data_IF_414301504320
#
_entry.id   IF_414301504320
#
_cell.length_a   1.000
_cell.length_b   1.000
_cell.length_c   1.000
_cell.angle_alpha   90.00
_cell.angle_beta   90.00
_cell.angle_gamma   90.00
#
_symmetry.space_group_name_H-M   'P 1'
#
loop_
_entity.id
_entity.type
_entity.pdbx_description
1 polymer ?
#
# COMPACT_ATOMS: atom_id res chain seq x y z
N UNK A 1 15.82 -16.04 -12.70
CA UNK A 1 14.68 -16.71 -10.79
C UNK A 1 13.78 -14.87 -11.50
N UNK A 2 13.06 -15.86 -11.31
CA UNK A 2 11.70 -14.84 -11.62
C UNK A 2 11.29 -14.67 -9.98
N UNK A 3 10.72 -13.20 -9.65
CA UNK A 3 10.13 -12.85 -8.36
C UNK A 3 8.74 -13.95 -8.36
N UNK A 4 8.24 -14.41 -7.48
CA UNK A 4 7.17 -14.40 -7.50
C UNK A 4 6.02 -13.60 -6.32
N UNK A 5 6.83 -13.07 -5.38
CA UNK A 5 6.41 -12.14 -4.31
C UNK A 5 7.10 -10.51 -4.57
N UNK A 6 6.58 -9.53 -4.79
CA UNK A 6 6.74 -8.15 -4.15
C UNK A 6 6.15 -7.66 -3.01
N UNK A 7 6.77 -6.67 -2.27
CA UNK A 7 6.42 -6.37 -0.71
C UNK A 7 6.63 -4.88 -0.96
N UNK A 8 5.62 -4.05 -0.10
CA UNK A 8 6.29 -2.79 -0.22
C UNK A 8 5.52 -2.34 1.08
N UNK A 9 6.20 -1.57 1.85
CA UNK A 9 6.01 -0.77 3.22
C UNK A 9 6.20 0.48 3.39
N UNK A 10 5.22 1.18 3.93
CA UNK A 10 5.46 2.89 3.58
C UNK A 10 7.06 3.35 4.94
N UNK A 11 6.86 2.62 5.76
CA UNK A 11 8.18 2.29 7.03
C UNK A 11 9.44 2.71 6.34
N UNK A 12 9.79 2.23 4.87
CA UNK A 12 11.02 2.10 4.08
C UNK A 12 11.83 3.90 3.87
N UNK A 13 10.63 4.80 3.78
CA UNK A 13 11.43 6.02 4.02
C UNK A 13 11.15 6.74 5.52
N UNK A 14 10.59 6.32 6.65
CA UNK A 14 10.59 6.62 7.96
C UNK A 14 11.62 6.91 8.53
N UNK A 15 12.90 7.68 8.64
CA UNK A 15 13.53 7.87 8.98
C UNK A 15 13.45 8.14 10.66
N UNK A 16 13.77 7.61 11.92
CA UNK A 16 13.43 8.32 12.39
C UNK A 16 13.72 9.86 13.12
N UNK A 17 12.48 10.65 13.46
CA UNK A 17 12.86 12.47 13.58
C UNK A 17 12.45 12.87 12.24
N UNK A 18 11.37 13.72 12.22
CA UNK A 18 11.78 14.85 11.33
C UNK A 18 10.24 14.68 10.32
N UNK A 19 9.57 15.52 10.67
CA UNK A 19 8.31 15.95 9.40
C UNK A 19 8.60 16.09 8.17
N UNK A 20 8.21 15.57 7.46
CA UNK A 20 8.36 15.88 5.75
C UNK A 20 7.50 16.68 5.25
N UNK A 21 7.20 18.08 4.80
CA UNK A 21 6.53 18.22 3.71
C UNK A 21 6.60 18.25 2.47
N UNK A 22 5.90 17.45 1.58
CA UNK A 22 6.13 17.19 0.54
C UNK A 22 5.66 18.60 -0.70
N UNK A 23 6.65 19.71 -0.78
CA UNK A 23 5.87 20.74 -1.40
C UNK A 23 5.62 20.60 -2.49
N UNK A 24 5.16 19.39 -3.32
CA UNK A 24 4.99 18.86 -4.54
C UNK A 24 3.03 18.54 -4.63
N UNK A 25 2.92 18.64 -3.80
CA UNK A 25 1.51 18.35 -3.30
C UNK A 25 0.36 19.73 -3.11
N UNK A 26 -0.89 19.48 -3.87
CA UNK A 26 -1.67 21.69 -3.52
C UNK A 26 -1.91 21.66 -2.51
N UNK A 27 -2.12 20.31 -1.61
CA UNK A 27 -2.79 20.51 -0.24
C UNK A 27 -1.51 20.26 0.91
N UNK A 28 -0.42 20.56 0.58
CA UNK A 28 0.87 20.04 1.23
C UNK A 28 0.62 19.12 2.45
N UNK A 29 0.39 18.22 2.72
CA UNK A 29 0.22 16.77 3.96
C UNK A 29 1.72 17.11 4.43
N UNK A 30 1.87 17.71 5.60
CA UNK A 30 2.76 17.09 6.68
C UNK A 30 2.46 15.81 7.67
N UNK A 31 3.51 14.96 7.28
CA UNK A 31 3.85 13.94 7.11
C UNK A 31 5.02 13.46 8.79
N UNK A 32 4.33 12.77 9.88
CA UNK A 32 5.11 13.13 10.91
C UNK A 32 4.78 11.37 11.66
N UNK A 33 5.28 11.50 12.98
CA UNK A 33 5.47 10.21 13.79
C UNK A 33 4.14 9.67 14.44
N UNK A 34 3.17 9.01 14.69
CA UNK A 34 2.17 8.70 15.20
C UNK A 34 0.97 9.23 14.13
N UNK A 35 1.16 9.63 13.30
CA UNK A 35 0.32 10.44 12.65
C UNK A 35 -0.76 10.03 11.87
N UNK A 36 -1.54 11.00 11.53
CA UNK A 36 -2.80 10.74 10.77
C UNK A 36 -2.98 11.33 9.54
N UNK A 37 -3.12 11.05 8.35
CA UNK A 37 -2.97 11.62 7.68
C UNK A 37 -4.05 11.63 6.94
N UNK A 38 -5.15 13.28 6.55
CA UNK A 38 -6.35 13.29 6.33
C UNK A 38 -6.46 13.51 5.12
N UNK A 39 -7.30 12.84 3.80
CA UNK A 39 -7.32 12.46 2.70
C UNK A 39 -9.24 13.41 2.36
N UNK A 40 -9.29 14.54 2.55
CA UNK A 40 -10.14 14.83 1.91
C UNK A 40 -11.24 14.80 0.95
N UNK A 41 -11.14 14.33 -0.19
CA UNK A 41 -11.66 13.72 -1.37
C UNK A 41 -11.79 11.97 -1.31
N UNK A 42 -13.04 12.05 -1.90
CA UNK A 42 -13.04 10.43 -2.38
C UNK A 42 -11.94 10.05 -3.34
N UNK A 43 -11.61 8.94 -3.95
CA UNK A 43 -9.96 8.57 -4.84
C UNK A 43 -9.41 8.84 -4.94
N UNK A 44 -8.98 9.50 -3.79
CA UNK A 44 -7.32 10.29 -3.33
C UNK A 44 -6.24 8.47 -3.37
N UNK A 45 -5.24 8.81 -4.00
CA UNK A 45 -4.26 8.04 -3.82
C UNK A 45 -3.45 7.95 -2.63
N UNK A 46 -3.52 6.67 -1.92
CA UNK A 46 -2.36 6.64 -1.31
C UNK A 46 -0.91 6.34 -1.39
N UNK A 47 -0.28 7.27 -1.92
CA UNK A 47 1.31 7.63 -2.69
C UNK A 47 2.05 7.37 -2.06
N UNK A 48 2.35 6.55 -1.18
CA UNK A 48 2.91 6.52 0.38
C UNK A 48 3.72 4.91 0.26
N UNK A 49 3.75 4.47 0.16
CA UNK A 49 4.36 2.33 -0.12
C UNK A 49 5.28 2.55 -1.41
N UNK A 50 6.51 1.91 -0.82
CA UNK A 50 7.63 2.05 -1.13
C UNK A 50 7.89 0.35 -1.48
N UNK A 51 9.14 -0.29 -2.38
CA UNK A 51 9.59 -1.35 -2.42
C UNK A 51 10.40 -1.55 -0.90
N UNK A 52 9.80 -2.78 0.23
CA UNK A 52 11.00 -3.08 1.30
C UNK A 52 12.39 -3.65 0.97
N UNK A 53 13.28 -3.19 1.55
CA UNK A 53 14.55 -3.74 1.05
C UNK A 53 14.61 -5.06 1.90
N UNK A 54 15.53 -5.75 1.22
CA UNK A 54 14.94 -7.27 2.13
C UNK A 54 15.88 -7.15 3.46
N UNK A 55 15.82 -7.69 4.06
CA UNK A 55 16.15 -7.33 5.63
C UNK A 55 17.61 -7.65 6.22
N UNK A 56 18.27 -7.84 5.15
CA UNK A 56 19.82 -8.75 4.83
C UNK A 56 20.40 -7.06 4.58
N UNK A 57 20.17 -6.19 4.76
CA UNK A 57 21.32 -5.33 4.00
C UNK A 57 21.39 -3.88 5.19
N UNK A 58 21.43 -4.44 6.58
CA UNK A 58 21.43 -3.80 7.73
C UNK A 58 22.59 -4.14 8.64
N UNK A 59 23.64 -5.26 7.53
CA UNK A 59 24.51 -6.16 8.34
C UNK A 59 25.57 -6.44 7.66
N UNK A 60 26.89 -5.23 8.12
CA UNK A 60 27.88 -5.39 7.06
C UNK A 60 28.37 -6.41 6.55
N UNK A 61 29.10 -6.27 4.96
CA UNK A 61 29.79 -7.01 4.26
C UNK A 61 29.20 -8.31 3.71
N UNK A 62 28.53 -8.75 2.86
CA UNK A 62 28.48 -9.80 2.18
C UNK A 62 28.12 -9.29 0.70
N UNK A 63 28.91 -9.27 0.00
CA UNK A 63 29.18 -9.69 -1.37
C UNK A 63 28.44 -9.65 -2.61
N UNK A 64 28.02 -8.46 -3.27
CA UNK A 64 27.67 -8.24 -4.60
C UNK A 64 28.03 -9.83 -5.23
N UNK A 65 26.55 -10.61 -5.46
CA UNK A 65 26.02 -11.63 -6.51
C UNK A 65 24.81 -12.10 -6.11
N UNK A 66 23.55 -11.73 -5.96
CA UNK A 66 22.63 -12.31 -6.82
C UNK A 66 21.85 -11.49 -7.53
N UNK A 67 21.93 -11.86 -9.09
CA UNK A 67 21.27 -11.36 -10.05
C UNK A 67 20.05 -10.94 -9.20
N UNK A 68 19.62 -9.75 -9.34
CA UNK A 68 18.49 -9.28 -8.89
C UNK A 68 17.29 -9.51 -9.82
N UNK A 69 16.13 -10.69 -9.40
CA UNK A 69 14.85 -10.93 -10.41
C UNK A 69 14.39 -9.60 -10.54
N UNK A 70 13.88 -9.84 -11.72
CA UNK A 70 12.46 -8.46 -12.23
C UNK A 70 11.67 -8.31 -11.05
N UNK A 71 11.31 -7.32 -10.35
CA UNK A 71 9.95 -7.12 -9.65
C UNK A 71 9.12 -7.72 -10.40
N UNK A 72 7.59 -7.92 -10.11
CA UNK A 72 6.60 -8.48 -10.66
C UNK A 72 5.90 -6.61 -11.23
N UNK A 73 6.21 -5.89 -10.20
CA UNK A 73 5.18 -4.79 -10.27
C UNK A 73 6.53 -3.52 -9.40
N UNK A 74 6.02 -2.31 -10.65
CA UNK A 74 7.01 -1.36 -10.55
C UNK A 74 6.58 -0.38 -10.11
N UNK A 75 7.02 0.85 -9.32
CA UNK A 75 6.41 2.25 -9.20
C UNK A 75 6.41 3.14 -10.15
N UNK A 76 5.58 2.90 -10.91
CA UNK A 76 5.53 3.92 -12.29
C UNK A 76 5.24 5.21 -12.61
N UNK A 77 4.62 5.81 -11.34
CA UNK A 77 4.24 7.00 -10.82
C UNK A 77 4.18 7.02 -9.08
N UNK A 78 5.38 7.19 -8.43
CA UNK A 78 5.46 7.55 -7.25
C UNK A 78 4.27 9.06 -6.84
N UNK A 79 4.13 10.39 -7.37
CA UNK A 79 3.12 11.12 -6.78
C UNK A 79 1.81 10.10 -6.46
N UNK A 80 1.23 10.04 -7.31
CA UNK A 80 0.14 8.93 -7.68
C UNK A 80 -0.02 7.40 -7.10
N UNK A 81 0.81 6.72 -6.69
CA UNK A 81 0.97 5.92 -6.12
C UNK A 81 0.52 4.53 -7.26
N UNK A 82 1.23 4.64 -8.24
CA UNK A 82 0.78 3.74 -9.13
C UNK A 82 1.67 2.57 -9.39
N UNK A 83 1.27 1.35 -9.38
CA UNK A 83 2.30 0.28 -9.56
C UNK A 83 1.94 -0.34 -10.93
N UNK A 84 2.67 0.22 -11.79
CA UNK A 84 2.58 -0.65 -13.20
C UNK A 84 3.25 -2.61 -13.19
N UNK A 85 1.86 -3.52 -13.75
CA UNK A 85 2.29 -4.30 -13.51
C UNK A 85 3.32 -5.02 -14.62
N UNK A 86 4.10 -5.94 -14.36
CA UNK A 86 5.33 -6.28 -15.08
C UNK A 86 5.17 -7.87 -16.24
N UNK A 87 4.20 -8.38 -15.32
CA UNK A 87 3.89 -9.87 -15.58
C UNK A 87 2.18 -10.31 -15.45
N UNK A 88 1.56 -10.72 -16.49
CA UNK A 88 0.38 -11.49 -16.61
C UNK A 88 0.21 -12.46 -15.77
N UNK A 89 -0.65 -12.55 -14.76
CA UNK A 89 -1.07 -13.63 -13.95
C UNK A 89 -2.32 -13.60 -12.99
N UNK A 90 -2.49 -14.65 -12.34
CA UNK A 90 -3.22 -14.44 -10.87
C UNK A 90 -2.33 -13.94 -10.06
N UNK A 91 -2.64 -12.89 -8.94
CA UNK A 91 -2.36 -12.31 -8.52
C UNK A 91 -2.94 -12.65 -7.49
N UNK A 92 -2.08 -12.93 -6.17
CA UNK A 92 -2.87 -12.76 -4.31
C UNK A 92 -2.51 -11.70 -3.69
N UNK A 93 -3.49 -10.72 -3.96
CA UNK A 93 -3.05 -8.94 -3.22
C UNK A 93 -3.65 -9.23 -1.94
N UNK A 94 -2.49 -8.29 -0.73
CA UNK A 94 -2.81 -8.00 0.32
C UNK A 94 -2.20 -6.85 0.75
N UNK A 95 -3.30 -5.85 1.59
CA UNK A 95 -3.48 -4.70 2.05
C UNK A 95 -3.42 -5.15 3.40
N UNK A 96 -2.91 -4.44 4.89
CA UNK A 96 -3.04 -3.94 5.92
C UNK A 96 -2.38 -2.47 6.00
N UNK A 97 -4.03 -1.93 6.51
CA UNK A 97 -3.51 -0.52 6.87
C UNK A 97 -4.75 0.06 8.14
N UNK A 98 -3.77 0.89 8.92
CA UNK A 98 -5.39 1.77 10.10
C UNK A 98 -5.60 2.98 9.74
N UNK A 99 -6.67 3.00 9.56
CA UNK A 99 -7.63 4.20 9.02
C UNK A 99 -8.55 4.76 10.39
N UNK A 100 -8.28 5.97 11.09
CA UNK A 100 -9.23 6.41 12.21
C UNK A 100 -11.02 6.75 11.61
N UNK A 101 -11.49 5.69 11.96
CA UNK A 101 -13.17 6.10 11.45
C UNK A 101 -13.84 5.62 12.77
N UNK A 102 -14.41 6.63 13.09
CA UNK A 102 -15.65 6.73 14.30
C UNK A 102 -16.79 6.64 13.40
N UNK A 103 -17.25 6.53 12.33
CA UNK A 103 -18.49 6.56 11.57
C UNK A 103 -18.97 5.33 11.53
N UNK A 104 -17.77 4.26 11.39
CA UNK A 104 -17.63 3.01 10.37
C UNK A 104 -18.00 2.79 9.32
N UNK A 105 -17.81 3.96 8.26
CA UNK A 105 -17.91 4.25 6.59
C UNK A 105 -17.18 4.22 6.07
N UNK A 106 -15.87 4.63 6.81
CA UNK A 106 -14.70 4.60 5.71
C UNK A 106 -14.35 3.28 5.33
N UNK A 107 -13.85 3.24 3.97
CA UNK A 107 -13.34 2.09 3.34
C UNK A 107 -11.96 2.55 2.42
N UNK A 108 -10.76 1.45 1.92
CA UNK A 108 -10.06 2.03 1.25
C UNK A 108 -10.34 1.01 0.18
N UNK A 109 -9.59 1.37 -1.06
CA UNK A 109 -10.14 0.58 -2.44
C UNK A 109 -8.49 0.12 -2.71
N UNK A 110 -8.67 -0.73 -3.72
CA UNK A 110 -7.60 -1.11 -4.63
C UNK A 110 -8.33 -1.32 -5.79
N UNK A 111 -7.60 -0.19 -6.73
CA UNK A 111 -8.11 0.03 -8.16
C UNK A 111 -6.84 -0.77 -9.41
N UNK A 112 -8.11 -1.20 -10.23
CA UNK A 112 -6.58 -1.70 -11.41
C UNK A 112 -7.32 -0.75 -12.75
N UNK A 113 -6.63 -0.18 -13.18
CA UNK A 113 -6.42 0.60 -14.23
C UNK A 113 -8.26 1.86 -13.99
N UNK A 114 -8.09 2.13 -12.66
CA UNK A 114 -8.86 3.08 -12.10
C UNK A 114 -10.34 2.33 -11.80
N UNK A 115 -10.89 1.37 -12.14
CA UNK A 115 -11.68 0.76 -11.57
C UNK A 115 -11.50 -0.40 -10.23
N UNK A 116 -12.15 -0.24 -9.24
CA UNK A 116 -12.26 0.07 -8.21
C UNK A 116 -12.21 -2.21 -8.10
N UNK A 117 -11.58 -3.02 -7.34
CA UNK A 117 -11.78 -4.09 -7.77
C UNK A 117 -12.00 -4.86 -5.85
N UNK A 118 -10.93 -4.60 -5.26
CA UNK A 118 -11.11 -4.56 -3.81
C UNK A 118 -11.28 -3.53 -3.08
N UNK A 119 -11.85 -3.92 -1.78
CA UNK A 119 -12.11 -2.90 -0.76
C UNK A 119 -12.09 -3.83 0.59
N UNK A 120 -11.57 -3.08 1.36
CA UNK A 120 -11.99 -3.36 2.93
C UNK A 120 -13.38 -3.00 3.34
N UNK A 121 -13.85 -4.10 4.58
CA UNK A 121 -15.41 -3.99 4.08
C UNK A 121 -15.16 -2.52 5.87
N UNK A 122 -16.11 -2.35 5.30
CA UNK A 122 -17.25 -1.19 6.40
C UNK A 122 -17.03 -1.87 7.33
N UNK A 123 -17.00 -0.95 9.04
CA UNK A 123 -17.01 -1.65 10.16
C UNK A 123 -16.21 -2.56 11.00
N UNK A 124 -15.40 -2.83 10.47
CA UNK A 124 -14.34 -3.77 10.39
C UNK A 124 -13.44 -4.23 11.86
N UNK A 125 -12.51 -4.98 11.75
CA UNK A 125 -11.74 -4.74 12.95
C UNK A 125 -10.96 -3.68 13.80
N UNK A 126 -11.04 -3.72 14.84
CA UNK A 126 -10.74 -2.79 15.90
C UNK A 126 -9.25 -3.03 15.91
N UNK A 127 -8.38 -2.13 16.62
CA UNK A 127 -6.90 -2.36 17.28
C UNK A 127 -7.18 -3.22 18.44
N UNK A 128 -6.52 -4.48 18.49
CA UNK A 128 -6.49 -5.32 19.73
C UNK A 128 -5.94 -4.78 21.10
N UNK A 129 -4.51 -4.03 21.02
CA UNK A 129 -4.57 -3.52 21.69
C UNK A 129 -3.73 -1.49 22.41
N UNK A 130 -5.17 -1.58 22.07
CA UNK A 130 -5.24 0.16 22.25
C UNK A 130 -6.15 0.57 23.21
N UNK A 131 -6.41 -0.46 25.10
CA UNK A 131 -6.94 -0.20 25.65
C UNK A 131 -7.49 0.80 26.36
N UNK A 132 -7.35 1.93 25.31
CA UNK A 132 -6.95 3.82 25.91
C UNK A 132 -8.96 3.86 25.94
N UNK A 133 -8.93 5.02 26.38
CA UNK A 133 -10.19 5.75 25.97
C UNK A 133 -9.97 6.20 24.52
N UNK A 134 -10.74 6.51 23.47
CA UNK A 134 -11.06 6.62 22.27
C UNK A 134 -10.44 6.12 21.22
N UNK A 135 -10.11 4.76 21.20
CA UNK A 135 -9.49 3.47 20.96
C UNK A 135 -10.24 3.12 19.72
N UNK A 136 -11.50 3.18 20.11
CA UNK A 136 -12.52 2.44 19.48
C UNK A 136 -12.61 3.13 17.55
N UNK A 137 -11.98 4.15 17.42
CA UNK A 137 -11.59 4.48 16.39
C UNK A 137 -11.05 4.22 15.42
N UNK A 138 -9.76 3.44 15.81
CA UNK A 138 -8.54 3.05 14.98
C UNK A 138 -9.29 1.20 13.99
N UNK A 139 -9.28 1.67 13.36
CA UNK A 139 -9.77 0.53 12.15
C UNK A 139 -8.61 -0.13 11.81
N UNK A 140 -8.44 -1.55 11.34
CA UNK A 140 -7.52 -2.33 10.70
C UNK A 140 -8.27 -2.24 9.45
N UNK A 141 -7.74 -1.97 7.82
CA UNK A 141 -8.69 -1.66 6.76
C UNK A 141 -7.71 -3.18 6.13
N UNK A 142 -8.48 -4.40 6.32
CA UNK A 142 -7.80 -5.44 5.60
C UNK A 142 -8.77 -5.95 4.07
N UNK A 143 -7.23 -5.90 3.19
CA UNK A 143 -8.17 -6.26 2.14
C UNK A 143 -7.52 -7.90 1.50
N UNK A 144 -7.79 -8.46 1.43
CA UNK A 144 -7.34 -10.14 0.43
C UNK A 144 -8.33 -10.37 -0.51
N UNK A 145 -7.26 -10.51 -1.78
CA UNK A 145 -8.23 -10.73 -2.81
C UNK A 145 -7.36 -11.75 -4.01
N UNK A 146 -7.86 -12.45 -4.70
CA UNK A 146 -7.18 -12.88 -5.97
C UNK A 146 -7.73 -12.33 -7.02
N UNK A 147 -7.00 -11.60 -8.46
CA UNK A 147 -7.44 -11.37 -8.83
C UNK A 147 -6.63 -11.86 -10.41
N UNK A 148 -6.78 -11.47 -11.55
CA UNK A 148 -6.32 -11.76 -12.90
C UNK A 148 -6.25 -10.48 -13.06
N UNK A 149 -4.60 -9.86 -13.37
CA UNK A 149 -4.33 -9.08 -13.56
C UNK A 149 -3.04 -9.08 -14.89
N UNK A 150 -3.03 -7.98 -15.60
CA UNK A 150 -2.21 -8.04 -16.60
C UNK A 150 -1.03 -7.30 -16.74
N UNK A 151 0.18 -7.77 -18.03
CA UNK A 151 1.07 -6.67 -18.00
C UNK A 151 0.76 -5.35 -18.19
N UNK A 152 1.20 -4.13 -17.61
CA UNK A 152 0.74 -3.03 -18.02
C UNK A 152 0.16 -2.43 -17.24
N UNK A 153 -1.17 -2.92 -16.64
CA UNK A 153 -2.05 -2.96 -15.91
C UNK A 153 -1.66 -2.17 -15.13
N UNK A 154 -2.30 -1.01 -14.28
CA UNK A 154 -2.11 -0.22 -13.53
C UNK A 154 -2.73 -0.23 -11.86
N UNK A 155 -1.99 -0.29 -10.94
CA UNK A 155 -3.00 -0.62 -9.41
C UNK A 155 -2.29 0.87 -8.67
N UNK A 156 -3.51 0.86 -7.95
CA UNK A 156 -3.63 1.85 -6.80
C UNK A 156 -4.07 1.61 -6.27
N UNK A 157 -4.30 2.63 -4.76
CA UNK A 157 -4.59 2.49 -3.43
C UNK A 157 -5.26 3.72 -3.40
N UNK A 158 -6.76 3.96 -3.01
CA UNK A 158 -7.83 4.58 -3.11
C UNK A 158 -8.42 4.59 -1.62
N UNK A 159 -8.76 5.96 -1.51
CA UNK A 159 -10.04 6.82 -0.59
C UNK A 159 -10.73 6.01 -1.11
N UNK A 160 -11.86 5.58 -0.40
CA UNK A 160 -13.46 5.40 -1.33
C UNK A 160 -14.32 6.32 -0.80
N UNK A 161 -14.32 6.95 0.24
CA UNK A 161 -15.21 8.22 0.79
C UNK A 161 -14.40 9.21 1.02
N UNK A 162 -14.86 10.41 0.89
CA UNK A 162 -14.22 11.93 1.66
C UNK A 162 -13.72 12.23 2.83
N UNK A 163 -12.94 12.43 3.54
CA UNK A 163 -12.66 12.79 4.61
C UNK A 163 -11.87 11.67 5.75
N UNK A 164 -11.69 10.48 4.50
CA UNK A 164 -10.67 9.43 5.09
C UNK A 164 -9.70 9.56 5.77
N UNK A 165 -9.62 9.17 6.98
CA UNK A 165 -8.09 9.50 7.74
C UNK A 165 -7.34 7.91 7.70
N UNK A 166 -6.06 8.12 7.36
CA UNK A 166 -4.73 6.86 7.83
C UNK A 166 -3.96 7.22 8.38
N UNK A 167 -4.02 6.43 9.40
CA UNK A 167 -3.08 6.44 10.80
C UNK A 167 -1.72 5.62 10.37
N UNK A 168 -0.48 5.83 10.38
CA UNK A 168 1.02 5.43 10.20
C UNK A 168 1.44 4.99 11.66
N UNK A 169 1.25 3.85 12.17
CA UNK A 169 1.77 3.43 13.35
C UNK A 169 3.12 2.93 13.30
N UNK A 170 3.87 3.58 14.40
CA UNK A 170 5.47 3.43 14.83
C UNK A 170 5.55 2.05 15.25
N UNK A 171 4.70 0.58 15.58
CA UNK A 171 5.01 -0.34 16.19
C UNK A 171 4.33 -1.05 15.30
N UNK A 172 3.39 -0.77 14.25
CA UNK A 172 3.25 -2.09 13.73
C UNK A 172 3.55 -1.73 12.02
N UNK A 173 3.07 -2.61 11.11
CA UNK A 173 3.36 -2.50 10.00
C UNK A 173 2.05 -2.52 9.02
N UNK A 174 1.90 -1.53 8.07
CA UNK A 174 1.14 -1.56 7.09
C UNK A 174 1.72 -2.05 5.88
N UNK A 175 1.54 -2.94 5.00
CA UNK A 175 2.00 -3.89 4.01
C UNK A 175 1.45 -3.54 3.09
N UNK A 176 1.59 -3.46 1.74
CA UNK A 176 0.84 -3.99 0.59
C UNK A 176 1.99 -4.74 -0.40
N UNK A 177 1.46 -5.96 -0.72
CA UNK A 177 1.83 -7.39 -0.73
C UNK A 177 1.38 -7.73 -2.13
N UNK A 178 2.23 -8.27 -3.16
CA UNK A 178 1.50 -8.93 -4.36
C UNK A 178 2.29 -10.34 -4.55
N UNK A 179 1.85 -11.35 -4.82
CA UNK A 179 2.09 -12.45 -4.46
C UNK A 179 1.83 -13.42 -5.89
N UNK A 180 2.61 -13.77 -7.07
CA UNK A 180 1.94 -13.86 -8.03
C UNK A 180 1.96 -15.76 -8.07
N UNK A 181 0.51 -16.01 -8.47
CA UNK A 181 0.05 -17.89 -7.78
C UNK A 181 0.28 -18.67 -9.07
N UNK A 182 0.17 -17.44 -10.34
CA UNK A 182 0.45 -18.16 -11.66
C UNK A 182 0.45 -17.32 -12.72
N UNK A 183 1.54 -17.19 -13.57
CA UNK A 183 1.75 -17.01 -14.75
C UNK A 183 0.65 -17.06 -16.16
N UNK A 184 0.52 -16.09 -16.68
CA UNK A 184 -0.98 -16.40 -17.99
C UNK A 184 -0.02 -16.02 -19.10
N UNK A 185 -0.56 -16.23 -20.32
CA UNK A 185 0.06 -15.91 -21.80
C UNK A 185 -0.36 -14.19 -21.67
N UNK A 186 0.73 -13.15 -22.31
CA UNK A 186 0.51 -12.18 -22.45
C UNK A 186 -0.66 -12.10 -23.58
N UNK A 187 -1.96 -11.11 -23.43
CA UNK A 187 -2.79 -10.86 -24.36
C UNK A 187 -1.93 -9.59 -25.15
N UNK A 188 -1.70 -10.30 -26.50
CA UNK A 188 -1.36 -9.75 -27.69
C UNK A 188 -2.53 -8.37 -27.60
N UNK A 189 -2.57 -7.15 -27.56
CA UNK A 189 -3.73 -6.31 -27.89
C UNK A 189 -3.50 -6.50 -29.31
N UNK A 190 -4.87 -6.93 -30.38
CA UNK A 190 -5.36 -7.37 -31.35
C UNK A 190 -5.71 -5.63 -31.93
#
# INVERSE_FOLDING_TARGET
MNFFLDWYDYKTNFTFHECISDTRWPTVPIACRGQTLKYPNSDSPLAFYLPSKPANETSGNRKKNRKSGKPLMEITNQKEGIFGVRESGIYLIHLNIIIVDETQTHSLGISVNNQTVLSCPKGGFRCPHLNSEGSYKYRICVIDGVLEINAEDQLQIKTMEKDTMVRFEQNRKSQFKAVLLHTMPSKTRT
#
